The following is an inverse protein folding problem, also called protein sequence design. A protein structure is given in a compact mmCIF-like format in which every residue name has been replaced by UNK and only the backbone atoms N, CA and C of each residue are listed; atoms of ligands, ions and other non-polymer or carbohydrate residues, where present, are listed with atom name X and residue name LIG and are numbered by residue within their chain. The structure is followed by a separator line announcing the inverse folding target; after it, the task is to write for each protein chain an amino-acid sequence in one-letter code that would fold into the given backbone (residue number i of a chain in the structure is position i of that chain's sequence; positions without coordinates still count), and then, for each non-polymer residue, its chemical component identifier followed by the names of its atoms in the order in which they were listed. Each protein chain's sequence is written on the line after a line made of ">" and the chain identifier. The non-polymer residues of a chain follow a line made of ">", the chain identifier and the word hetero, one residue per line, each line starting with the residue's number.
data_IF_077282569851
#
_entry.id   IF_077282569851
#
_cell.length_a   1.000
_cell.length_b   1.000
_cell.length_c   1.000
_cell.angle_alpha   90.00
_cell.angle_beta   90.00
_cell.angle_gamma   90.00
#
_symmetry.space_group_name_H-M   'P 1'
#
loop_
_entity.id
_entity.type
_entity.pdbx_description
1 polymer ?
#
# COMPACT_ATOMS: atom_id res chain seq x y z
N UNK A 1 0.53 -8.37 11.53
CA UNK A 1 -0.68 -7.88 11.21
C UNK A 1 -0.46 -7.17 9.61
N UNK A 2 -1.87 -7.41 8.78
CA UNK A 2 -1.61 -6.63 7.47
C UNK A 2 -2.70 -5.75 7.75
N UNK A 3 -2.07 -4.40 7.16
CA UNK A 3 -2.55 -2.98 7.38
C UNK A 3 -3.22 -2.52 5.90
N UNK A 4 -4.45 -1.92 5.63
CA UNK A 4 -5.43 -1.91 4.27
C UNK A 4 -5.69 -0.03 4.63
N UNK A 5 -4.67 0.41 4.38
CA UNK A 5 -4.75 1.61 3.82
C UNK A 5 -5.82 2.25 2.67
N UNK A 6 -6.60 3.31 2.94
CA UNK A 6 -7.76 3.62 1.61
C UNK A 6 -7.50 5.13 1.51
N UNK A 7 -7.98 5.90 0.72
CA UNK A 7 -7.98 7.23 0.33
C UNK A 7 -9.45 7.62 -0.10
N UNK A 8 -10.71 6.84 -0.25
CA UNK A 8 -11.47 7.20 -0.51
C UNK A 8 -13.18 5.84 0.04
N UNK A 9 -13.92 6.52 0.26
CA UNK A 9 -14.86 5.75 0.93
C UNK A 9 -15.48 4.21 0.36
N UNK A 10 -14.85 4.26 -1.04
CA UNK A 10 -15.44 2.43 -2.28
C UNK A 10 -13.65 1.81 -1.70
N UNK A 11 -12.63 2.80 -1.52
CA UNK A 11 -11.70 1.93 -1.33
C UNK A 11 -11.40 1.51 0.23
N UNK A 12 -12.57 1.96 1.10
CA UNK A 12 -12.33 1.99 2.50
C UNK A 12 -13.16 0.27 2.56
N UNK A 13 -14.61 0.97 2.20
CA UNK A 13 -15.42 -0.54 1.77
C UNK A 13 -14.59 -1.91 1.41
N UNK A 14 -13.73 -1.63 0.00
CA UNK A 14 -12.87 -2.61 -0.52
C UNK A 14 -11.95 -3.18 1.08
N UNK A 15 -11.38 -2.13 1.66
CA UNK A 15 -10.22 -2.80 2.72
C UNK A 15 -11.28 -3.58 4.21
N UNK A 16 -12.55 -3.14 4.58
CA UNK A 16 -13.00 -3.79 5.10
C UNK A 16 -13.43 -4.90 4.71
N UNK A 17 -13.62 -5.21 3.20
CA UNK A 17 -14.21 -6.67 2.56
C UNK A 17 -13.21 -7.86 2.38
N UNK A 18 -11.65 -6.64 2.10
CA UNK A 18 -10.48 -7.77 2.39
C UNK A 18 -10.56 -8.15 3.30
N UNK A 19 -10.37 -7.42 4.55
CA UNK A 19 -9.94 -7.48 6.00
C UNK A 19 -10.87 -8.99 6.72
N UNK A 20 -11.98 -9.17 6.03
CA UNK A 20 -12.87 -10.53 6.69
C UNK A 20 -12.60 -11.59 6.23
N UNK A 21 -11.47 -11.60 5.45
CA UNK A 21 -10.93 -12.98 4.98
C UNK A 21 -9.60 -13.23 5.53
N UNK A 22 -9.01 -11.94 6.62
CA UNK A 22 -7.48 -12.42 7.18
C UNK A 22 -7.84 -12.21 8.48
N UNK A 23 -6.89 -12.86 9.32
CA UNK A 23 -6.53 -13.62 10.55
C UNK A 23 -6.24 -12.26 11.52
N UNK A 24 -5.29 -11.51 10.51
CA UNK A 24 -4.81 -10.52 11.74
C UNK A 24 -4.67 -8.88 10.43
N UNK A 25 -5.94 -8.36 10.32
CA UNK A 25 -5.47 -7.08 9.93
C UNK A 25 -6.15 -5.56 10.29
N UNK A 26 -5.96 -4.37 9.66
CA UNK A 26 -6.85 -3.56 10.43
C UNK A 26 -6.53 -2.85 9.08
N UNK A 27 -8.30 -2.24 8.81
CA UNK A 27 -8.40 -1.27 8.02
C UNK A 27 -8.23 0.31 8.92
N UNK A 28 -7.04 1.30 8.70
CA UNK A 28 -7.24 2.50 10.01
C UNK A 28 -8.11 3.23 9.30
N UNK A 29 -8.29 4.64 10.58
CA UNK A 29 -8.85 5.76 10.49
C UNK A 29 -8.63 6.43 8.57
N UNK A 30 -9.27 7.14 8.39
CA UNK A 30 -8.46 7.87 7.04
C UNK A 30 -7.54 8.68 7.58
N UNK A 31 -6.41 8.67 6.64
CA UNK A 31 -4.85 8.69 6.78
C UNK A 31 -4.48 10.15 6.09
N UNK A 32 -3.87 11.27 6.63
CA UNK A 32 -3.45 12.36 5.91
C UNK A 32 -2.02 11.40 5.31
N UNK A 33 -1.38 12.19 3.71
CA UNK A 33 -0.26 11.25 2.98
C UNK A 33 0.82 11.12 4.28
N UNK A 34 1.58 11.88 4.89
CA UNK A 34 2.28 12.17 6.08
C UNK A 34 2.22 10.60 7.05
N UNK A 35 0.88 10.74 7.10
CA UNK A 35 0.45 9.60 8.38
C UNK A 35 0.58 8.32 7.74
N UNK A 36 0.12 8.42 6.58
CA UNK A 36 0.57 7.31 4.99
C UNK A 36 1.89 6.53 5.36
N UNK A 37 2.69 7.85 5.23
CA UNK A 37 4.52 7.46 4.56
C UNK A 37 4.84 7.00 6.14
N UNK A 38 4.46 7.69 7.18
CA UNK A 38 5.03 7.23 8.54
C UNK A 38 4.15 5.92 9.08
N UNK A 39 3.03 5.63 8.11
CA UNK A 39 2.78 3.80 8.58
C UNK A 39 3.58 2.80 7.83
N UNK A 40 3.55 3.48 6.49
CA UNK A 40 4.19 2.36 5.41
C UNK A 40 6.13 2.31 5.89
N UNK A 41 6.92 3.60 6.21
CA UNK A 41 7.76 3.41 6.93
C UNK A 41 8.07 2.25 8.16
N UNK A 42 7.27 1.81 8.97
CA UNK A 42 7.31 0.74 9.87
C UNK A 42 6.78 -0.18 9.33
N UNK A 43 6.22 -0.39 8.07
CA UNK A 43 6.01 -1.66 7.57
C UNK A 43 7.47 -2.78 7.56
N UNK A 44 7.07 -3.94 7.52
CA UNK A 44 7.99 -4.71 7.50
C UNK A 44 8.14 -5.00 5.82
N UNK A 45 7.18 -4.80 4.96
CA UNK A 45 7.35 -5.11 3.55
C UNK A 45 5.66 -4.38 3.07
N UNK A 46 6.02 -4.16 1.97
CA UNK A 46 4.53 -3.83 1.16
C UNK A 46 4.29 -4.39 -0.01
N UNK A 47 2.86 -4.56 -0.57
CA UNK A 47 2.41 -5.11 -1.26
C UNK A 47 1.40 -4.27 -2.09
N UNK A 48 1.39 -3.87 -3.13
CA UNK A 48 0.47 -3.11 -4.00
C UNK A 48 0.07 -3.06 -5.79
N UNK A 49 -0.51 -2.85 -5.97
CA UNK A 49 -0.54 -2.30 -7.60
C UNK A 49 0.26 -0.86 -8.15
N UNK A 50 -0.08 -0.96 -9.19
CA UNK A 50 0.50 0.95 -9.76
C UNK A 50 0.04 1.65 -9.26
N UNK A 51 0.25 2.19 -8.14
CA UNK A 51 -0.37 3.53 -7.21
C UNK A 51 0.89 4.16 -6.31
N UNK A 52 0.53 5.38 -6.27
CA UNK A 52 1.28 6.56 -5.82
C UNK A 52 2.10 5.80 -4.19
N UNK A 53 0.95 5.36 -3.61
CA UNK A 53 1.73 4.74 -2.11
C UNK A 53 2.76 3.82 -2.22
N UNK A 54 1.79 3.16 -3.29
CA UNK A 54 3.31 1.43 -3.63
C UNK A 54 4.53 2.05 -4.05
N UNK A 55 4.48 3.31 -4.92
CA UNK A 55 5.72 4.20 -4.93
C UNK A 55 6.32 4.91 -3.90
N UNK A 56 5.83 5.08 -2.83
CA UNK A 56 5.54 5.77 -1.65
C UNK A 56 6.97 5.11 -0.62
N UNK A 57 6.00 3.68 -0.73
CA UNK A 57 6.95 2.81 0.16
C UNK A 57 7.72 2.50 -0.63
N UNK A 58 7.89 2.35 -2.02
CA UNK A 58 9.55 1.39 -2.32
C UNK A 58 10.56 2.91 -1.90
N UNK A 59 9.90 4.49 -2.42
CA UNK A 59 10.69 5.52 -1.76
C UNK A 59 11.40 5.36 -0.61
N UNK A 60 10.67 4.85 0.40
CA UNK A 60 11.19 5.12 1.73
C UNK A 60 12.14 3.79 2.28
N UNK A 61 12.42 2.95 1.02
CA UNK A 61 13.64 1.92 2.12
C UNK A 61 12.44 0.74 2.08
N UNK A 62 11.47 0.87 2.20
CA UNK A 62 10.35 -0.46 2.73
C UNK A 62 10.44 -1.60 1.58
N UNK A 63 10.83 -3.19 1.72
CA UNK A 63 10.67 -4.22 0.85
C UNK A 63 8.98 -4.03 0.44
N UNK A 64 9.41 -3.62 -1.29
CA UNK A 64 8.02 -3.30 -1.88
C UNK A 64 7.88 -4.16 -3.55
N UNK A 65 6.77 -5.39 -3.29
CA UNK A 65 6.21 -5.87 -4.10
C UNK A 65 5.44 -4.90 -4.94
N UNK A 66 5.57 -4.93 -5.94
CA UNK A 66 4.64 -4.27 -7.15
C UNK A 66 3.79 -4.92 -8.15
N UNK A 67 2.44 -5.08 -7.95
CA UNK A 67 1.70 -6.08 -9.18
C UNK A 67 1.30 -5.16 -9.86
N UNK A 68 1.74 -5.59 -11.41
CA UNK A 68 1.29 -4.70 -13.10
C UNK A 68 1.19 -5.89 -13.57
N UNK A 69 -0.55 -5.20 -14.17
CA UNK A 69 -1.18 -5.69 -15.04
C UNK A 69 -1.04 -5.17 -16.65
N UNK A 70 -1.74 -3.99 -16.21
CA UNK A 70 -2.20 -2.87 -17.57
C UNK A 70 -1.14 -1.98 -17.54
N UNK A 71 -0.26 -1.98 -16.91
CA UNK A 71 0.97 -0.75 -16.78
C UNK A 71 2.38 -1.63 -17.40
N UNK A 72 3.12 -0.87 -17.92
CA UNK A 72 4.56 -1.43 -18.29
C UNK A 72 5.69 -0.95 -16.95
N UNK A 73 6.09 -1.88 -16.11
CA UNK A 73 6.54 -1.72 -15.39
C UNK A 73 8.40 -1.10 -15.87
N UNK A 74 8.80 -1.06 -17.17
CA UNK A 74 9.86 -0.27 -17.72
C UNK A 74 9.72 1.15 -17.58
N UNK A 75 8.45 1.62 -17.61
CA UNK A 75 7.79 3.01 -18.03
C UNK A 75 7.35 3.37 -16.19
N UNK A 76 6.62 2.59 -15.61
CA UNK A 76 6.11 3.13 -14.44
C UNK A 76 6.81 1.96 -12.95
N UNK A 77 7.62 1.30 -13.37
CA UNK A 77 7.87 0.41 -12.34
C UNK A 77 8.48 0.96 -10.49
N UNK A 78 8.50 0.57 -9.99
CA UNK A 78 9.07 0.87 -8.54
C UNK A 78 10.46 1.17 -8.66
N UNK A 79 11.18 2.16 -8.10
CA UNK A 79 12.19 2.76 -8.21
C UNK A 79 12.69 2.83 -6.64
N UNK A 80 14.06 2.74 -6.30
CA UNK A 80 14.56 3.00 -4.95
C UNK A 80 14.23 2.40 -4.08
N UNK A 81 13.82 0.79 -4.11
CA UNK A 81 13.61 0.13 -3.22
C UNK A 81 14.92 -0.03 -2.31
N UNK A 82 14.51 -0.81 -1.40
CA UNK A 82 15.71 -1.85 -0.71
C UNK A 82 15.94 -2.92 -1.47
#
# INVERSE_FOLDING_TARGET
>A
RTVLPWGSSAERERAEQISAHLSDAVVPPALSIGDAASLLAGAHACVGVDTGLTHLAGALKVPTVGIYLSTDPAATGLYGCA
#
